data_IF_248161535175
#
_entry.id   IF_248161535175
#
_cell.length_a   1.000
_cell.length_b   1.000
_cell.length_c   1.000
_cell.angle_alpha   90.00
_cell.angle_beta   90.00
_cell.angle_gamma   90.00
#
_symmetry.space_group_name_H-M   'P 1'
#
loop_
_entity.id
_entity.type
_entity.pdbx_description
1 polymer ?
#
# COMPACT_ATOMS: atom_id res chain seq x y z
N UNK A 1 22.16 12.22 21.47
CA UNK A 1 21.18 11.52 22.05
C UNK A 1 20.14 10.54 21.20
N UNK A 2 20.43 9.65 21.40
CA UNK A 2 19.73 8.49 20.34
C UNK A 2 17.98 8.66 20.59
N UNK A 3 17.34 8.73 19.85
CA UNK A 3 15.95 8.91 19.70
C UNK A 3 15.71 7.43 20.06
N UNK A 4 14.64 8.22 21.53
CA UNK A 4 14.05 6.85 21.60
C UNK A 4 13.64 5.72 20.96
N UNK A 5 13.62 4.44 21.81
CA UNK A 5 13.09 3.26 20.59
C UNK A 5 11.78 3.30 20.75
N UNK A 6 11.01 3.39 19.34
CA UNK A 6 9.86 3.57 18.74
C UNK A 6 8.90 2.69 19.61
N UNK A 7 8.01 3.12 19.70
CA UNK A 7 6.62 2.01 20.61
C UNK A 7 6.89 0.62 19.50
N UNK A 8 6.62 -0.67 19.79
CA UNK A 8 5.82 -1.77 19.43
C UNK A 8 4.53 -1.56 19.22
N UNK A 9 3.97 -1.34 17.74
CA UNK A 9 2.69 -1.75 17.54
C UNK A 9 2.23 -3.11 16.93
N UNK A 10 0.94 -3.59 16.60
CA UNK A 10 0.77 -4.73 15.94
C UNK A 10 1.53 -5.93 15.12
N UNK A 11 1.66 -6.43 15.15
CA UNK A 11 2.43 -8.11 14.27
C UNK A 11 1.09 -8.58 13.62
N UNK A 12 1.48 -8.79 12.47
CA UNK A 12 0.30 -9.61 11.77
C UNK A 12 0.96 -10.52 10.41
N UNK A 13 0.91 -11.66 11.12
CA UNK A 13 1.57 -12.81 9.68
C UNK A 13 -0.03 -13.67 9.54
N UNK A 14 -0.32 -13.03 7.81
CA UNK A 14 -1.46 -13.86 7.44
C UNK A 14 -1.32 -15.29 7.74
N UNK A 15 -2.18 -16.33 7.72
CA UNK A 15 -2.41 -17.51 7.34
C UNK A 15 -1.64 -18.13 6.39
N UNK A 16 -0.47 -19.18 6.60
CA UNK A 16 0.00 -19.61 5.62
C UNK A 16 -0.58 -19.51 4.14
N UNK A 17 0.70 -20.00 2.82
CA UNK A 17 -0.39 -20.14 1.53
C UNK A 17 -1.24 -21.07 1.08
N UNK A 18 -1.92 -21.97 1.82
CA UNK A 18 -2.42 -23.11 2.03
C UNK A 18 -3.66 -22.82 1.58
N UNK A 19 -4.33 -21.39 2.40
CA UNK A 19 -5.82 -21.08 2.31
C UNK A 19 -5.59 -20.68 0.36
N UNK A 20 -5.27 -20.11 -0.38
CA UNK A 20 -4.47 -19.75 -1.40
C UNK A 20 -3.76 -20.78 -2.51
N UNK A 21 -3.41 -22.07 -2.15
CA UNK A 21 -2.57 -23.11 -2.47
C UNK A 21 -2.86 -22.94 -4.26
N UNK A 22 -4.51 -23.07 -4.41
CA UNK A 22 -4.96 -23.75 -5.58
C UNK A 22 -5.41 -22.11 -6.91
N UNK A 23 -5.23 -20.65 -6.07
CA UNK A 23 -4.80 -19.44 -6.35
C UNK A 23 -4.17 -19.49 -7.57
N UNK A 24 -3.94 -19.07 -9.18
CA UNK A 24 -3.04 -18.88 -9.72
C UNK A 24 -2.19 -18.02 -9.39
N UNK A 25 -1.90 -16.96 -8.61
CA UNK A 25 -1.40 -16.27 -8.06
C UNK A 25 -0.29 -16.53 -7.38
N UNK A 26 -0.37 -17.82 -6.57
CA UNK A 26 0.82 -18.84 -6.46
C UNK A 26 1.94 -19.17 -7.42
N UNK A 27 1.81 -18.95 -8.45
CA UNK A 27 2.71 -19.34 -9.36
C UNK A 27 3.32 -18.57 -9.84
N UNK A 28 2.62 -17.03 -9.93
CA UNK A 28 3.49 -15.98 -10.34
C UNK A 28 5.01 -15.28 -9.75
N UNK A 29 5.67 -15.99 -10.61
CA UNK A 29 7.26 -15.77 -10.26
C UNK A 29 8.09 -14.47 -10.02
N UNK A 30 6.81 -13.48 -11.04
CA UNK A 30 7.62 -11.96 -11.32
C UNK A 30 5.98 -10.84 -10.45
N UNK A 31 6.76 -9.08 -10.71
CA UNK A 31 5.70 -8.31 -10.74
C UNK A 31 4.71 -8.66 -11.97
N UNK A 32 5.33 -9.01 -13.23
CA UNK A 32 4.71 -8.66 -14.26
C UNK A 32 4.07 -9.94 -14.29
N UNK A 33 4.27 -11.62 -13.94
CA UNK A 33 3.17 -12.32 -14.36
C UNK A 33 2.06 -11.77 -13.62
N UNK A 34 1.92 -11.32 -12.00
CA UNK A 34 0.78 -10.41 -11.10
C UNK A 34 0.21 -9.44 -11.64
N UNK A 35 0.49 -8.50 -12.35
CA UNK A 35 0.14 -7.97 -13.62
C UNK A 35 -1.17 -8.21 -14.45
N UNK A 36 0.07 -9.28 -15.28
CA UNK A 36 -1.24 -10.17 -15.89
C UNK A 36 -2.06 -10.85 -15.37
N UNK A 37 -2.12 -11.61 -14.21
CA UNK A 37 -3.01 -11.83 -13.76
C UNK A 37 -4.52 -10.94 -13.22
N UNK A 38 -3.62 -9.86 -12.66
CA UNK A 38 -4.73 -8.66 -12.44
C UNK A 38 -5.44 -8.66 -13.88
N UNK A 39 -5.14 -8.37 -14.63
CA UNK A 39 -5.39 -7.67 -15.53
C UNK A 39 -6.94 -8.27 -16.54
N UNK A 40 -6.92 -9.50 -16.38
CA UNK A 40 -7.95 -10.66 -16.60
C UNK A 40 -8.69 -10.56 -15.30
N UNK A 41 -8.62 -10.24 -13.99
CA UNK A 41 -9.69 -10.52 -13.18
C UNK A 41 -10.78 -10.41 -12.88
N UNK A 42 -11.56 -11.23 -12.40
CA UNK A 42 -12.98 -11.33 -12.23
C UNK A 42 -13.14 -11.95 -11.11
N UNK A 43 -12.79 -11.64 -9.51
CA UNK A 43 -13.00 -12.26 -8.56
C UNK A 43 -13.58 -11.42 -7.54
N UNK A 44 -14.07 -9.81 -8.01
CA UNK A 44 -15.27 -9.01 -7.24
C UNK A 44 -15.92 -8.37 -8.38
N UNK A 45 -16.53 -7.53 -7.88
CA UNK A 45 -17.94 -6.34 -8.52
C UNK A 45 -17.17 -5.12 -9.22
N UNK A 46 -15.83 -5.23 -8.59
CA UNK A 46 -15.69 -4.05 -8.86
C UNK A 46 -14.89 -4.45 -10.47
N UNK A 47 -14.71 -5.42 -11.22
CA UNK A 47 -14.49 -5.82 -12.09
C UNK A 47 -15.22 -4.82 -13.07
N UNK A 48 -16.45 -4.69 -12.87
CA UNK A 48 -17.71 -4.44 -14.03
C UNK A 48 -17.20 -2.75 -14.33
N UNK A 49 -16.55 -2.19 -13.48
CA UNK A 49 -16.86 -0.38 -13.75
C UNK A 49 -15.40 0.30 -14.09
N UNK A 50 -14.11 -0.84 -14.17
CA UNK A 50 -12.93 -0.41 -14.44
C UNK A 50 -12.61 -0.19 -16.14
N UNK A 51 -12.25 0.96 -15.72
CA UNK A 51 -11.57 1.32 -17.27
C UNK A 51 -10.35 0.69 -17.66
N UNK A 52 -9.22 0.58 -16.76
CA UNK A 52 -7.80 -0.08 -16.42
C UNK A 52 -7.72 -0.70 -14.74
N UNK A 53 -7.17 -1.84 -15.18
CA UNK A 53 -6.74 -2.38 -13.86
C UNK A 53 -5.06 -1.75 -13.38
N UNK A 54 -4.74 -1.03 -11.78
CA UNK A 54 -3.57 -0.18 -11.64
C UNK A 54 -3.16 -1.42 -10.58
N UNK A 55 -2.05 -2.28 -11.74
CA UNK A 55 -1.60 -3.42 -10.41
C UNK A 55 -0.30 -2.98 -9.51
N UNK A 56 -0.20 -1.78 -9.78
CA UNK A 56 1.37 -1.58 -8.65
C UNK A 56 2.53 -0.89 -10.38
N UNK A 57 3.06 0.18 -9.90
CA UNK A 57 4.37 0.19 -10.70
C UNK A 57 5.46 0.55 -9.81
N UNK A 58 6.89 0.45 -10.12
CA UNK A 58 8.16 0.53 -9.62
C UNK A 58 9.04 -0.44 -9.36
N UNK A 59 10.02 -0.25 -8.66
CA UNK A 59 11.26 -1.10 -8.96
C UNK A 59 10.98 -2.75 -7.93
N UNK A 60 11.09 -3.50 -9.20
CA UNK A 60 10.97 -4.72 -7.94
C UNK A 60 11.70 -5.39 -7.03
N UNK A 61 12.81 -4.88 -7.06
CA UNK A 61 13.63 -4.75 -5.77
C UNK A 61 13.69 -3.41 -4.56
N UNK A 62 12.56 -2.65 -5.11
CA UNK A 62 12.14 -1.59 -4.02
C UNK A 62 12.44 -2.09 -2.53
N UNK A 63 13.40 -0.94 -1.68
CA UNK A 63 13.43 -0.97 0.08
C UNK A 63 12.08 -0.74 0.52
N UNK A 64 11.68 0.28 -0.58
CA UNK A 64 10.41 0.59 0.33
C UNK A 64 8.92 0.39 -0.59
N UNK A 65 7.78 -0.35 0.24
CA UNK A 65 6.57 -0.02 -0.62
C UNK A 65 5.58 0.33 -0.31
N UNK A 66 5.12 1.92 -1.07
CA UNK A 66 4.01 2.41 -0.38
C UNK A 66 2.71 1.39 -0.71
N UNK A 67 1.69 1.27 -0.23
CA UNK A 67 0.66 1.01 -0.09
C UNK A 67 -1.04 1.89 0.00
N UNK A 68 -1.30 2.04 -0.58
CA UNK A 68 -2.80 2.67 -0.51
C UNK A 68 -3.76 2.32 -0.63
N UNK A 69 -5.62 2.51 -0.96
CA UNK A 69 -6.46 2.11 -0.67
C UNK A 69 -7.00 1.58 -2.12
N UNK A 70 -7.30 2.27 -3.02
CA UNK A 70 -7.34 2.22 -4.21
C UNK A 70 -7.09 3.26 -5.67
N UNK A 71 -7.77 2.81 -6.65
CA UNK A 71 -7.17 3.54 -7.77
C UNK A 71 -8.60 4.72 -7.67
N UNK A 72 -8.04 6.05 -8.03
CA UNK A 72 -9.15 7.21 -8.11
C UNK A 72 -9.25 7.04 -9.70
N UNK A 73 -10.01 8.44 -10.22
CA UNK A 73 -10.25 8.10 -11.42
C UNK A 73 -9.21 8.45 -12.32
N UNK A 74 -8.03 9.15 -12.32
CA UNK A 74 -6.84 9.11 -13.14
C UNK A 74 -6.07 8.13 -13.41
N UNK A 75 -6.08 7.38 -12.23
CA UNK A 75 -5.44 5.79 -12.14
C UNK A 75 -6.18 4.98 -13.21
N UNK A 76 -7.66 5.00 -12.70
CA UNK A 76 -8.38 4.46 -13.25
C UNK A 76 -8.03 4.34 -15.15
N UNK A 77 -8.10 5.47 -15.34
CA UNK A 77 -7.78 6.15 -16.83
C UNK A 77 -6.41 5.32 -17.53
N UNK A 78 -5.44 5.64 -16.59
CA UNK A 78 -3.97 5.55 -17.00
C UNK A 78 -3.53 3.98 -16.94
N UNK A 79 -4.16 3.38 -15.93
CA UNK A 79 -3.67 2.16 -15.39
C UNK A 79 -2.30 2.82 -14.49
N UNK A 80 -1.96 3.70 -13.80
CA UNK A 80 -1.09 3.78 -12.81
C UNK A 80 -1.45 4.07 -11.74
N UNK A 81 -0.39 3.95 -10.33
CA UNK A 81 -0.88 3.90 -9.18
C UNK A 81 -0.46 5.55 -9.15
N UNK A 82 -1.20 6.38 -7.66
CA UNK A 82 -1.01 7.49 -7.38
C UNK A 82 -0.49 8.35 -8.57
N UNK A 83 -0.76 8.78 -9.55
CA UNK A 83 -0.35 9.70 -10.28
C UNK A 83 -2.02 11.03 -10.63
N UNK A 84 -2.66 10.80 -10.15
CA UNK A 84 -3.38 12.50 -9.69
C UNK A 84 -2.90 13.31 -8.52
N UNK A 85 -3.70 14.45 -8.22
CA UNK A 85 -2.88 15.37 -7.34
C UNK A 85 -2.40 14.79 -6.18
N UNK A 86 -3.10 13.34 -5.58
CA UNK A 86 -2.36 12.60 -4.57
C UNK A 86 -1.13 11.90 -4.50
N UNK A 87 -0.91 11.86 -5.76
CA UNK A 87 -0.01 11.03 -6.19
C UNK A 87 1.47 12.24 -6.61
N UNK A 88 1.12 13.38 -7.08
CA UNK A 88 2.38 14.32 -6.95
C UNK A 88 2.17 14.75 -5.66
N UNK A 89 1.66 14.82 -4.13
CA UNK A 89 1.82 15.11 -3.04
C UNK A 89 2.87 13.93 -2.99
N UNK A 90 2.59 12.49 -3.13
CA UNK A 90 3.00 11.44 -2.39
C UNK A 90 4.61 11.43 -3.01
N UNK A 91 4.64 11.67 -4.60
CA UNK A 91 5.90 12.08 -4.93
C UNK A 91 7.15 13.16 -4.38
N UNK A 92 6.60 14.19 -3.40
CA UNK A 92 7.12 15.21 -3.01
C UNK A 92 7.27 14.53 -1.88
N UNK A 93 6.43 14.02 -0.82
CA UNK A 93 6.92 13.13 0.46
C UNK A 93 8.20 12.07 0.11
N UNK A 94 8.50 11.39 -1.21
CA UNK A 94 9.05 10.78 -1.15
C UNK A 94 10.47 11.41 -1.91
N UNK A 95 9.86 12.52 -2.38
CA UNK A 95 12.03 13.35 -2.52
C UNK A 95 12.05 13.86 -1.21
N UNK A 96 10.94 14.31 -0.51
CA UNK A 96 11.87 14.81 0.65
C UNK A 96 12.45 13.87 1.88
N UNK A 97 12.14 12.12 1.78
CA UNK A 97 13.34 11.47 2.01
C UNK A 97 14.22 10.84 1.07
N UNK A 98 14.50 11.56 0.46
CA UNK A 98 15.86 10.88 -0.40
C UNK A 98 15.69 10.04 -1.40
N UNK A 99 14.20 9.21 -1.55
CA UNK A 99 13.97 8.28 -2.00
C UNK A 99 12.65 8.14 -3.78
N UNK A 100 13.48 9.02 -4.98
CA UNK A 100 12.50 9.05 -5.80
C UNK A 100 11.94 7.42 -6.12
N UNK A 101 10.64 8.14 -6.69
CA UNK A 101 9.34 6.98 -7.03
C UNK A 101 9.82 6.12 -7.45
N UNK A 102 11.11 6.16 -8.93
CA UNK A 102 11.37 4.82 -9.43
C UNK A 102 11.92 3.82 -8.34
N UNK A 103 12.56 4.22 -7.50
CA UNK A 103 13.36 3.16 -6.60
C UNK A 103 12.45 3.09 -5.36
N UNK A 104 10.83 2.99 -5.19
CA UNK A 104 10.13 2.37 -4.72
C UNK A 104 8.90 1.52 -5.56
N UNK A 105 8.53 0.99 -4.85
CA UNK A 105 7.13 0.31 -5.36
C UNK A 105 6.09 0.61 -5.00
N UNK A 106 4.94 0.98 -5.68
CA UNK A 106 3.76 1.88 -5.13
C UNK A 106 2.42 0.88 -5.87
N UNK A 107 1.34 0.80 -4.63
CA UNK A 107 0.35 0.07 -4.87
C UNK A 107 -0.77 0.26 -4.46
N UNK A 108 -2.08 -0.54 -4.37
CA UNK A 108 -3.18 -0.21 -3.49
C UNK A 108 -3.67 -1.34 -2.92
N UNK A 109 -4.86 -1.69 -1.91
CA UNK A 109 -5.25 -2.69 -1.34
C UNK A 109 -5.85 -3.29 -2.61
N UNK A 110 -6.91 -2.62 -3.06
CA UNK A 110 -7.78 -2.98 -4.21
C UNK A 110 -6.81 -2.70 -5.28
N UNK A 111 -7.41 -3.51 -6.75
CA UNK A 111 -6.46 -2.76 -7.75
C UNK A 111 -7.23 -2.34 -9.31
N UNK A 112 -8.58 -2.24 -8.83
CA UNK A 112 -9.93 -1.34 -9.57
C UNK A 112 -10.32 -0.37 -8.49
N UNK A 113 -10.82 0.48 -9.56
CA UNK A 113 -11.35 2.13 -8.74
C UNK A 113 -12.67 1.15 -8.18
N UNK A 114 -13.22 1.59 -7.10
CA UNK A 114 -14.19 1.44 -6.76
C UNK A 114 -15.59 2.68 -7.31
N UNK A 115 -16.97 2.59 -7.20
CA UNK A 115 -17.90 3.21 -7.62
C UNK A 115 -17.72 4.54 -7.48
N UNK A 116 -17.43 5.86 -8.26
CA UNK A 116 -17.54 7.23 -7.14
C UNK A 116 -16.45 7.32 -6.13
N UNK A 117 -15.45 6.30 -5.95
CA UNK A 117 -14.40 6.64 -5.37
C UNK A 117 -14.83 6.18 -3.88
N UNK A 118 -15.95 5.17 -4.05
CA UNK A 118 -16.04 5.01 -2.44
C UNK A 118 -15.19 4.50 -1.75
N UNK A 119 -14.74 4.01 -0.72
CA UNK A 119 -14.01 3.07 -0.01
C UNK A 119 -14.57 1.46 -0.58
N UNK A 120 -13.57 0.95 -0.71
CA UNK A 120 -13.82 -0.61 -1.22
C UNK A 120 -14.30 -1.57 0.12
N UNK A 121 -15.07 -2.24 -0.26
CA UNK A 121 -16.19 -3.12 0.34
C UNK A 121 -14.83 -4.26 1.33
N UNK A 122 -15.79 -5.16 2.33
CA UNK A 122 -14.79 -6.13 2.90
C UNK A 122 -14.65 -7.44 1.73
N UNK A 123 -15.49 -7.47 1.42
CA UNK A 123 -15.35 -8.73 -0.19
C UNK A 123 -14.39 -8.72 -0.83
N UNK A 124 -14.71 -7.19 -1.60
CA UNK A 124 -13.47 -6.46 -2.57
C UNK A 124 -12.21 -6.61 -2.19
N UNK A 125 -11.98 -6.02 -0.93
CA UNK A 125 -10.60 -6.13 -0.13
C UNK A 125 -10.10 -7.82 -0.15
N UNK A 126 -10.66 -8.70 0.67
CA UNK A 126 -10.47 -9.81 0.57
C UNK A 126 -10.23 -10.77 -0.80
N UNK A 127 -11.03 -10.55 -1.94
CA UNK A 127 -10.29 -10.67 -3.24
C UNK A 127 -9.41 -10.45 -3.74
N UNK A 128 -9.02 -8.97 -2.95
CA UNK A 128 -7.87 -8.05 -3.85
C UNK A 128 -6.30 -8.63 -3.06
N UNK A 129 -6.79 -8.90 -1.69
CA UNK A 129 -5.35 -9.05 -1.01
C UNK A 129 -4.45 -10.15 -1.30
N UNK A 130 -4.77 -11.52 -1.93
CA UNK A 130 -3.51 -12.42 -2.59
C UNK A 130 -2.76 -11.91 -3.49
N UNK A 131 -3.04 -10.69 -4.25
CA UNK A 131 -2.33 -9.79 -5.18
C UNK A 131 -1.58 -9.05 -4.81
N UNK A 132 -2.01 -8.52 -3.50
CA UNK A 132 -0.83 -7.42 -2.76
C UNK A 132 0.30 -8.14 -1.94
N UNK A 133 0.06 -9.39 -1.07
CA UNK A 133 0.74 -10.35 -0.54
C UNK A 133 1.89 -10.74 -1.23
N UNK A 134 1.16 -11.46 -2.73
CA UNK A 134 2.42 -12.17 -3.76
C UNK A 134 3.22 -10.97 -3.84
N UNK A 135 3.26 -9.54 -4.43
CA UNK A 135 4.16 -8.80 -4.85
C UNK A 135 4.60 -7.91 -3.77
N UNK A 136 4.63 -7.97 -2.20
CA UNK A 136 4.96 -8.00 -1.24
C UNK A 136 6.14 -8.84 -1.20
N UNK A 137 5.96 -10.15 -1.44
CA UNK A 137 6.86 -11.73 -1.13
C UNK A 137 7.74 -11.44 -2.17
N UNK A 138 7.07 -10.96 -3.33
CA UNK A 138 8.23 -10.82 -4.61
C UNK A 138 9.39 -9.40 -4.55
N UNK A 139 8.85 -8.39 -3.98
CA UNK A 139 9.78 -7.34 -3.43
C UNK A 139 10.16 -7.34 -2.49
N UNK A 140 10.11 -8.05 -1.57
CA UNK A 140 10.62 -8.46 -0.34
C UNK A 140 11.43 -6.73 0.13
N UNK A 141 10.24 -5.99 0.73
CA UNK A 141 10.74 -4.67 0.96
C UNK A 141 11.60 -4.87 2.07
N UNK A 142 12.54 -3.74 2.70
CA UNK A 142 12.67 -3.33 4.30
C UNK A 142 11.58 -2.86 4.79
N UNK A 143 11.18 -2.08 4.03
CA UNK A 143 10.08 -1.56 5.00
C UNK A 143 8.70 -0.67 3.87
N UNK A 144 7.37 -1.20 4.88
CA UNK A 144 6.32 -1.20 4.00
C UNK A 144 5.77 0.29 4.70
N UNK A 145 5.07 1.42 4.43
CA UNK A 145 4.34 2.59 3.91
C UNK A 145 2.81 2.29 3.56
N UNK A 146 1.66 2.25 4.68
CA UNK A 146 0.91 1.74 5.00
C UNK A 146 0.01 3.44 4.97
N UNK A 147 -0.88 4.07 4.06
CA UNK A 147 -1.35 5.47 3.57
C UNK A 147 -2.86 5.29 3.69
N UNK A 148 -3.14 5.55 5.09
CA UNK A 148 -4.39 6.04 5.26
C UNK A 148 -5.37 4.81 5.56
N UNK A 149 -6.51 4.88 6.64
CA UNK A 149 -7.20 4.20 7.27
C UNK A 149 -7.28 2.60 6.62
N UNK A 150 -8.00 2.53 5.46
CA UNK A 150 -7.97 1.33 4.96
C UNK A 150 -6.92 0.50 4.58
N UNK A 151 -5.91 1.39 4.09
CA UNK A 151 -4.91 0.31 3.75
C UNK A 151 -3.88 -0.13 4.87
N UNK A 152 -3.91 0.57 5.94
CA UNK A 152 -3.36 0.40 7.52
C UNK A 152 -4.41 -1.27 7.71
N UNK A 153 -5.24 -0.81 7.63
CA UNK A 153 -6.50 -1.63 8.53
C UNK A 153 -6.60 -3.11 7.69
N UNK A 154 -6.59 -3.16 6.45
CA UNK A 154 -6.15 -4.54 5.62
C UNK A 154 -5.13 -4.71 5.46
N UNK A 155 -3.94 -4.38 5.31
CA UNK A 155 -2.76 -4.85 5.67
C UNK A 155 -2.50 -5.59 6.80
N UNK A 156 -2.88 -5.12 8.22
CA UNK A 156 -2.94 -5.35 9.65
C UNK A 156 -3.67 -5.78 10.33
N UNK A 157 -5.32 -6.36 9.41
CA UNK A 157 -5.66 -6.72 9.95
C UNK A 157 -6.63 -6.64 11.60
N UNK A 158 -6.86 -5.47 11.41
CA UNK A 158 -7.27 -4.26 12.58
C UNK A 158 -8.40 -3.34 12.42
N UNK A 159 -9.22 -3.00 12.99
CA UNK A 159 -10.05 -2.29 13.43
C UNK A 159 -9.96 -1.13 14.31
N UNK A 160 -8.18 -0.92 14.61
CA UNK A 160 -8.08 0.27 15.08
C UNK A 160 -8.01 1.37 14.58
N UNK A 161 -8.41 2.41 14.88
CA UNK A 161 -8.15 3.61 14.43
C UNK A 161 -7.03 3.96 13.30
N UNK A 162 -6.84 4.67 12.22
CA UNK A 162 -5.73 5.38 11.95
C UNK A 162 -4.97 6.34 12.76
N UNK A 163 -5.65 7.55 13.63
CA UNK A 163 -5.04 7.92 14.77
C UNK A 163 -4.03 7.10 15.61
N UNK A 164 -4.94 5.69 16.02
CA UNK A 164 -4.15 4.94 17.26
C UNK A 164 -3.03 4.28 16.31
N UNK A 165 -3.06 3.91 15.38
CA UNK A 165 -1.63 3.30 14.50
C UNK A 165 -0.38 3.90 14.14
N UNK A 166 -0.49 4.98 13.84
CA UNK A 166 0.71 6.43 14.05
C UNK A 166 1.54 6.03 15.23
N UNK A 167 2.81 6.88 14.18
CA UNK A 167 3.59 7.02 15.67
C UNK A 167 4.15 5.67 16.31
N UNK A 168 4.12 4.40 15.69
CA UNK A 168 4.45 2.84 16.02
C UNK A 168 4.66 2.30 14.69
N UNK A 169 5.80 1.34 15.24
CA UNK A 169 6.48 0.46 14.03
C UNK A 169 5.51 -1.15 14.00
N UNK A 170 5.06 -1.13 13.10
CA UNK A 170 3.91 -2.17 13.15
C UNK A 170 4.90 -3.21 12.40
N UNK A 171 4.35 -4.20 12.16
CA UNK A 171 5.04 -6.10 11.63
C UNK A 171 3.88 -6.17 10.26
N UNK A 172 4.39 -6.53 9.27
CA UNK A 172 3.49 -7.85 8.49
C UNK A 172 4.69 -8.78 7.76
N UNK A 173 4.07 -9.43 8.11
CA UNK A 173 5.33 -11.23 7.84
C UNK A 173 6.92 -10.98 8.37
N UNK A 174 6.82 -10.03 9.22
CA UNK A 174 8.43 -9.72 10.67
C UNK A 174 8.46 -8.07 9.50
N UNK A 175 8.09 -7.68 8.48
CA UNK A 175 8.64 -6.50 7.74
C UNK A 175 8.30 -5.28 8.15
N UNK A 176 8.90 -4.18 8.73
CA UNK A 176 8.37 -3.10 9.43
C UNK A 176 7.34 -2.58 8.57
N UNK A 177 6.20 -2.22 9.09
CA UNK A 177 4.96 -1.44 9.22
C UNK A 177 4.91 0.13 9.42
N UNK A 178 5.14 1.07 8.89
CA UNK A 178 4.74 2.59 9.20
C UNK A 178 3.25 2.98 8.62
N UNK A 179 2.05 3.70 9.34
CA UNK A 179 1.05 3.99 8.74
C UNK A 179 1.18 5.19 9.10
N UNK A 180 0.44 6.30 7.80
CA UNK A 180 0.45 7.38 7.98
C UNK A 180 -1.00 8.15 6.80
N UNK A 181 -1.13 8.96 7.04
CA UNK A 181 -2.13 9.86 6.40
C UNK A 181 -2.17 9.37 4.60
N UNK A 182 -3.48 9.68 4.53
CA UNK A 182 -3.43 9.33 2.91
C UNK A 182 -3.12 10.59 2.27
N UNK A 183 -2.11 10.85 1.04
CA UNK A 183 -2.30 11.95 0.34
C UNK A 183 -3.75 13.06 0.23
N UNK A 184 -4.45 12.47 -0.69
CA UNK A 184 -5.83 12.97 -0.68
C UNK A 184 -6.47 13.21 0.68
N UNK A 185 -6.11 12.92 1.91
CA UNK A 185 -6.83 13.67 3.05
C UNK A 185 -5.52 15.28 3.14
N UNK A 186 -4.13 14.85 3.07
CA UNK A 186 -3.57 16.30 3.36
C UNK A 186 -3.87 16.95 2.34
N UNK A 187 -4.18 17.49 0.95
CA UNK A 187 -5.04 18.01 0.63
C UNK A 187 -6.34 18.87 0.71
N UNK A 188 -6.88 18.16 1.63
CA UNK A 188 -8.17 18.74 2.23
C UNK A 188 -7.81 19.25 3.25
N UNK A 189 -6.72 18.65 4.76
CA UNK A 189 -6.40 19.11 5.62
C UNK A 189 -4.90 19.36 5.77
N UNK A 190 -4.59 20.45 5.32
CA UNK A 190 -3.41 21.05 5.66
C UNK A 190 -2.39 20.49 7.31
N UNK A 191 -3.52 20.49 8.26
CA UNK A 191 -2.99 20.68 9.48
C UNK A 191 -1.82 19.01 9.60
N UNK A 192 -2.51 17.85 8.93
CA UNK A 192 -1.95 16.68 8.74
C UNK A 192 -0.30 16.54 7.99
N UNK A 193 0.14 17.52 7.37
CA UNK A 193 1.25 17.55 6.91
C UNK A 193 2.29 17.31 7.61
N UNK A 194 2.26 17.93 8.86
CA UNK A 194 3.33 17.87 9.94
C UNK A 194 3.40 16.71 10.89
N UNK A 195 2.25 15.84 10.82
CA UNK A 195 2.29 14.52 11.70
C UNK A 195 2.38 13.60 10.47
N UNK A 196 1.84 13.62 9.30
CA UNK A 196 2.87 12.97 7.90
C UNK A 196 4.27 12.58 7.95
N UNK A 197 4.91 13.78 8.35
CA UNK A 197 6.39 14.35 8.38
C UNK A 197 7.16 13.37 9.06
N UNK A 198 6.59 13.36 10.23
CA UNK A 198 6.95 12.49 11.34
C UNK A 198 7.11 11.41 11.42
N UNK A 199 5.81 10.79 10.58
CA UNK A 199 5.95 8.98 10.10
C UNK A 199 6.94 8.97 9.21
N UNK A 200 6.57 9.52 7.86
CA UNK A 200 7.69 9.16 7.31
C UNK A 200 9.05 9.25 7.49
N UNK A 201 10.12 10.32 8.55
CA UNK A 201 10.87 10.09 8.90
C UNK A 201 11.03 8.64 9.75
N UNK A 202 9.94 8.22 10.53
CA UNK A 202 10.21 6.71 11.03
C UNK A 202 10.53 5.79 9.91
N UNK A 203 10.00 5.43 8.74
CA UNK A 203 10.10 4.84 7.42
C UNK A 203 11.45 5.37 6.90
N UNK A 204 12.16 6.36 6.86
CA UNK A 204 13.64 6.94 6.25
C UNK A 204 14.15 6.52 7.03
N UNK A 205 14.25 6.43 9.02
CA UNK A 205 15.29 5.86 9.77
C UNK A 205 15.34 4.27 9.09
N UNK A 206 14.32 3.18 9.34
CA UNK A 206 14.35 2.22 9.08
C UNK A 206 14.59 1.73 7.69
N UNK A 207 15.02 2.96 7.19
CA UNK A 207 15.61 1.82 5.62
C UNK A 207 17.11 2.23 5.34
N UNK A 208 17.49 3.22 6.76
CA UNK A 208 19.00 2.98 7.10
C UNK A 208 19.59 2.12 7.97
N UNK A 209 18.62 1.53 8.88
CA UNK A 209 18.99 1.14 9.63
C UNK A 209 19.52 -0.98 8.97
#
# INVERSE_FOLDING_TARGET
MQPDPLPSGISFDPPSADLFAADPIQRAATLADVATLIADCQKCKLCEGRTNTVPGEGSATARLVVIGEGPGRTEDETGRPFVGRAGELLTKILEAIQLPRDQVFICNIVKCRPPENRLPQYDEIAACLPFLYRQIELVKPKVILAMGGTAAQSLLSTKQSLGSLRNQIHRFRGIPVVVTYHPAALLRNPHWKRPTWDDVRIAARLLDD
#
